data_IF_298930858747
#
_entry.id   IF_298930858747
#
_cell.length_a   1.000
_cell.length_b   1.000
_cell.length_c   1.000
_cell.angle_alpha   90.00
_cell.angle_beta   90.00
_cell.angle_gamma   90.00
#
_symmetry.space_group_name_H-M   'P 1'
#
loop_
_entity.id
_entity.type
_entity.pdbx_description
1 polymer ?
#
# COMPACT_ATOMS: atom_id res chain seq x y z
N UNK A 1 19.07 30.69 10.04
CA UNK A 1 18.29 31.36 11.04
C UNK A 1 17.38 30.03 10.30
N UNK A 2 17.20 30.02 8.91
CA UNK A 2 16.45 29.43 8.14
C UNK A 2 16.50 27.64 8.48
N UNK A 3 17.87 27.55 8.82
CA UNK A 3 18.07 25.84 8.94
C UNK A 3 17.69 25.24 10.19
N UNK A 4 17.53 26.42 11.23
CA UNK A 4 16.86 26.18 12.48
C UNK A 4 15.62 25.82 12.59
N UNK A 5 14.84 26.96 11.63
CA UNK A 5 13.39 26.73 11.71
C UNK A 5 13.32 25.29 10.99
N UNK A 6 13.64 24.68 9.93
CA UNK A 6 13.37 23.99 9.25
C UNK A 6 13.37 22.58 10.35
N UNK A 7 14.60 22.54 11.07
CA UNK A 7 14.88 21.19 12.37
C UNK A 7 14.21 21.55 13.17
N UNK A 8 13.82 22.39 13.92
CA UNK A 8 12.26 22.91 14.94
C UNK A 8 11.30 22.51 14.74
N UNK A 9 11.04 23.04 13.51
CA UNK A 9 9.47 22.68 13.53
C UNK A 9 8.86 21.36 12.77
N UNK A 10 10.06 20.75 12.20
CA UNK A 10 9.82 19.38 12.60
C UNK A 10 9.81 18.59 13.68
N UNK A 11 10.78 18.72 14.93
CA UNK A 11 10.72 18.68 16.27
C UNK A 11 9.40 18.82 17.03
N UNK A 12 8.90 20.18 16.63
CA UNK A 12 7.67 20.83 17.15
C UNK A 12 6.24 19.79 16.81
N UNK A 13 6.38 19.19 15.47
CA UNK A 13 5.57 18.21 14.93
C UNK A 13 5.16 17.36 15.15
N UNK A 14 6.62 16.80 15.61
CA UNK A 14 6.85 15.38 16.41
C UNK A 14 6.02 15.37 17.40
N UNK A 15 5.76 17.00 18.33
CA UNK A 15 4.94 16.71 19.80
C UNK A 15 3.85 16.86 19.42
N UNK A 16 3.13 17.35 18.53
CA UNK A 16 1.64 16.98 18.69
C UNK A 16 1.31 15.88 17.59
N UNK A 17 2.45 14.93 16.89
CA UNK A 17 1.94 13.94 16.32
C UNK A 17 3.06 13.09 15.86
N UNK A 18 3.22 11.55 16.00
CA UNK A 18 4.77 10.63 15.64
C UNK A 18 4.36 10.31 13.86
N UNK A 19 2.87 10.78 13.59
CA UNK A 19 2.51 10.25 12.10
C UNK A 19 3.87 10.83 10.92
N UNK A 20 4.12 9.55 10.02
CA UNK A 20 4.79 10.12 9.01
C UNK A 20 4.38 11.50 8.01
N UNK A 21 2.64 11.02 8.20
CA UNK A 21 2.05 12.03 7.62
C UNK A 21 2.45 13.65 7.84
N UNK A 22 2.10 14.04 9.30
CA UNK A 22 2.35 15.14 10.16
C UNK A 22 3.48 15.44 9.13
N UNK A 23 4.49 14.88 9.47
CA UNK A 23 5.95 15.30 9.17
C UNK A 23 6.32 16.06 7.62
N UNK A 24 5.42 14.91 6.85
CA UNK A 24 4.77 15.64 6.09
C UNK A 24 4.07 16.26 5.27
N UNK A 25 3.03 16.96 5.66
CA UNK A 25 2.47 18.12 5.70
C UNK A 25 3.19 19.61 6.26
N UNK A 26 4.79 19.05 7.74
CA UNK A 26 4.84 19.90 8.24
C UNK A 26 6.00 20.59 6.96
N UNK A 27 6.71 19.36 6.38
CA UNK A 27 7.83 19.89 5.30
C UNK A 27 6.99 20.56 3.86
N UNK A 28 5.76 19.96 3.93
CA UNK A 28 5.61 20.71 2.80
C UNK A 28 4.91 22.42 2.81
N UNK A 29 4.55 22.12 4.07
CA UNK A 29 4.16 24.10 4.44
C UNK A 29 5.35 24.39 4.66
N UNK A 30 6.14 24.60 5.57
CA UNK A 30 7.45 24.71 5.82
C UNK A 30 8.16 25.25 4.12
N UNK A 31 8.44 24.48 3.30
CA UNK A 31 9.56 24.51 1.78
C UNK A 31 8.21 25.70 1.31
N UNK A 32 6.69 25.59 1.40
CA UNK A 32 6.35 26.55 0.29
C UNK A 32 6.06 28.08 0.94
N UNK A 33 5.69 28.02 2.19
CA UNK A 33 5.78 28.99 3.16
C UNK A 33 7.12 29.95 2.83
N UNK A 34 8.46 28.84 2.83
CA UNK A 34 9.61 30.09 2.49
C UNK A 34 9.68 30.01 1.46
N UNK A 35 9.65 29.46 0.50
CA UNK A 35 9.50 29.41 -1.09
C UNK A 35 8.90 30.94 -1.64
N UNK A 36 7.23 31.18 -1.36
CA UNK A 36 6.59 32.05 -1.54
C UNK A 36 5.57 32.47 -0.55
N UNK A 37 6.39 32.96 0.54
CA UNK A 37 5.20 33.56 1.28
C UNK A 37 4.15 34.61 1.18
N UNK A 38 2.82 34.78 1.69
CA UNK A 38 2.28 35.61 1.45
C UNK A 38 2.21 36.88 1.94
N UNK A 39 3.01 36.66 3.08
CA UNK A 39 2.85 37.89 3.81
C UNK A 39 3.69 38.39 3.28
N UNK A 40 4.99 38.13 2.25
CA UNK A 40 6.10 39.27 2.42
C UNK A 40 5.64 39.45 0.51
N UNK A 41 4.48 39.62 0.00
CA UNK A 41 4.03 39.49 -1.53
C UNK A 41 5.31 38.35 -2.56
N UNK A 42 5.04 37.27 -1.90
CA UNK A 42 5.71 36.16 -3.05
C UNK A 42 7.27 35.77 -2.82
N UNK A 43 7.99 37.00 -2.26
CA UNK A 43 9.12 37.02 -2.06
C UNK A 43 10.28 36.29 -1.25
N UNK A 44 10.42 34.88 -1.64
CA UNK A 44 10.64 33.89 -0.63
C UNK A 44 12.17 33.93 0.00
N UNK A 45 12.86 33.30 0.85
CA UNK A 45 13.96 32.79 1.66
C UNK A 45 14.15 31.67 1.12
N UNK A 46 15.82 31.54 1.68
CA UNK A 46 16.37 30.23 1.31
C UNK A 46 15.81 29.48 1.69
N UNK A 47 15.28 28.28 0.19
CA UNK A 47 14.59 27.35 0.79
C UNK A 47 15.48 25.82 0.71
N UNK A 48 16.89 26.08 0.52
CA UNK A 48 17.93 25.00 0.06
C UNK A 48 18.60 24.99 1.82
N UNK A 49 18.93 26.34 2.21
CA UNK A 49 19.07 26.16 4.01
C UNK A 49 18.22 25.75 4.81
N UNK A 50 16.91 25.91 4.43
CA UNK A 50 15.63 25.64 5.04
C UNK A 50 15.82 23.59 4.83
N UNK A 51 15.83 23.26 3.50
CA UNK A 51 15.61 21.95 3.37
C UNK A 51 17.19 21.40 3.57
N UNK A 52 18.24 22.06 3.91
CA UNK A 52 19.53 21.44 4.63
C UNK A 52 18.85 20.50 6.11
N UNK A 53 18.35 22.07 7.06
CA UNK A 53 17.51 21.56 8.18
C UNK A 53 16.47 20.24 8.41
N UNK A 54 15.79 20.26 7.49
CA UNK A 54 14.80 19.12 6.91
C UNK A 54 15.24 17.90 6.55
N UNK A 55 16.43 17.73 6.19
CA UNK A 55 17.27 16.59 5.65
C UNK A 55 18.30 16.08 7.17
N UNK A 56 18.52 17.13 7.61
CA UNK A 56 19.45 16.45 8.82
C UNK A 56 18.93 16.20 9.97
N UNK A 57 17.38 17.09 10.41
CA UNK A 57 16.30 16.00 11.19
C UNK A 57 15.59 14.36 10.94
N UNK A 58 15.52 14.72 9.81
CA UNK A 58 15.49 13.06 9.08
C UNK A 58 16.77 12.02 9.10
N UNK A 59 17.85 12.42 9.27
CA UNK A 59 19.30 12.15 9.26
C UNK A 59 20.47 13.17 9.35
N UNK A 60 20.78 13.21 10.49
CA UNK A 60 22.19 13.75 10.78
C UNK A 60 23.19 13.43 9.36
N UNK A 61 23.56 12.07 9.25
CA UNK A 61 24.53 11.57 8.14
C UNK A 61 24.43 12.03 6.46
N UNK A 62 22.88 12.02 6.87
CA UNK A 62 22.49 12.56 5.47
C UNK A 62 22.94 14.17 5.27
N UNK A 63 22.33 14.75 6.01
CA UNK A 63 22.71 16.61 6.50
C UNK A 63 24.33 16.39 5.61
N UNK A 64 25.14 16.09 6.84
CA UNK A 64 26.68 16.13 7.09
C UNK A 64 27.02 15.57 5.44
N UNK A 65 26.43 14.85 4.62
CA UNK A 65 26.74 13.90 3.50
C UNK A 65 26.53 15.21 2.41
N UNK A 66 25.26 16.03 2.19
CA UNK A 66 24.61 16.69 1.34
C UNK A 66 25.51 18.26 1.42
N UNK A 67 25.52 18.13 2.74
CA UNK A 67 25.99 19.87 2.69
C UNK A 67 28.31 19.71 2.32
N UNK A 68 28.68 18.25 2.79
CA UNK A 68 29.97 18.44 1.84
C UNK A 68 30.31 18.51 0.37
N UNK A 69 28.70 17.75 0.33
CA UNK A 69 29.05 17.85 -1.56
C UNK A 69 28.48 18.94 -2.04
N UNK A 70 27.80 19.89 -1.47
CA UNK A 70 27.19 21.01 -1.93
C UNK A 70 28.67 22.26 -1.74
N UNK A 71 29.56 21.54 -0.81
CA UNK A 71 31.13 22.76 -0.92
C UNK A 71 31.39 22.38 -1.92
N UNK A 72 32.07 20.82 -2.06
CA UNK A 72 32.56 20.77 -3.20
C UNK A 72 32.22 20.57 -4.32
N UNK A 73 30.82 21.35 -4.74
CA UNK A 73 30.59 21.49 -6.10
C UNK A 73 30.01 23.28 -6.15
N UNK A 74 30.37 23.85 -4.84
CA UNK A 74 30.65 25.22 -5.10
C UNK A 74 31.93 25.73 -5.37
N UNK A 75 32.80 24.81 -4.42
CA UNK A 75 34.19 25.34 -4.85
C UNK A 75 34.68 24.80 -6.36
N UNK A 76 33.86 23.91 -7.09
CA UNK A 76 33.75 23.33 -8.94
C UNK A 76 33.17 24.64 -9.46
N UNK A 77 32.15 24.25 -9.44
CA UNK A 77 31.33 25.84 -9.91
C UNK A 77 31.83 27.13 -9.88
N UNK A 78 31.98 27.17 -9.22
CA UNK A 78 32.13 28.85 -8.53
C UNK A 78 30.77 29.22 -8.00
N UNK A 79 30.10 29.10 -8.90
CA UNK A 79 28.19 29.56 -8.08
C UNK A 79 27.46 28.81 -7.56
N UNK A 80 26.64 29.56 -6.56
CA UNK A 80 25.92 29.25 -5.39
C UNK A 80 24.88 28.43 -6.27
N UNK A 81 24.19 28.75 -7.16
CA UNK A 81 22.71 28.13 -7.28
C UNK A 81 22.92 27.06 -8.34
N UNK A 82 24.39 27.02 -8.99
CA UNK A 82 24.42 25.61 -9.26
C UNK A 82 25.24 24.56 -8.39
N UNK A 83 25.79 25.08 -7.64
CA UNK A 83 25.79 23.75 -6.42
C UNK A 83 24.68 23.55 -5.96
N UNK A 84 23.61 24.26 -5.23
CA UNK A 84 22.47 23.75 -4.57
C UNK A 84 21.71 22.68 -6.03
N UNK A 85 21.60 23.39 -7.56
CA UNK A 85 21.41 22.53 -8.24
C UNK A 85 21.41 21.34 -8.55
N UNK A 86 22.78 21.23 -8.34
CA UNK A 86 23.66 19.75 -8.69
C UNK A 86 23.58 19.05 -7.52
N UNK A 87 23.27 19.97 -6.21
CA UNK A 87 23.55 18.66 -5.13
C UNK A 87 21.91 18.19 -4.43
N UNK A 88 20.96 19.16 -5.08
CA UNK A 88 19.46 18.20 -5.32
C UNK A 88 19.11 17.18 -5.94
N UNK A 89 20.08 16.96 -6.93
CA UNK A 89 20.29 15.44 -7.34
C UNK A 89 20.51 14.08 -6.93
N UNK A 90 21.41 14.53 -5.58
CA UNK A 90 21.80 13.51 -4.59
C UNK A 90 20.81 13.05 -3.72
N UNK A 91 19.73 14.16 -3.03
CA UNK A 91 18.70 13.97 -2.39
C UNK A 91 18.07 12.34 -2.13
N UNK A 92 17.10 12.38 -3.58
CA UNK A 92 16.51 11.35 -3.62
C UNK A 92 17.49 10.02 -3.72
N UNK A 93 18.48 10.11 -4.23
CA UNK A 93 19.50 9.01 -4.53
C UNK A 93 20.19 8.41 -2.83
N UNK A 94 19.94 9.33 -2.64
CA UNK A 94 21.00 9.21 -1.03
C UNK A 94 19.62 8.45 -0.16
N UNK A 95 17.93 9.32 -0.13
CA UNK A 95 17.19 9.22 0.10
C UNK A 95 16.82 7.42 0.25
N UNK A 96 16.78 7.11 -0.51
CA UNK A 96 16.45 5.48 -0.87
C UNK A 96 17.52 4.67 -0.39
N UNK A 97 18.79 5.08 0.25
CA UNK A 97 19.94 4.31 0.59
C UNK A 97 19.82 4.59 2.14
N UNK A 98 19.05 5.79 2.54
CA UNK A 98 19.52 6.02 4.02
C UNK A 98 18.19 6.17 4.77
N UNK A 99 17.07 5.97 4.54
CA UNK A 99 15.75 5.74 4.74
C UNK A 99 14.68 4.79 4.40
N UNK A 100 14.42 4.43 6.11
CA UNK A 100 13.30 2.78 5.79
C UNK A 100 11.83 3.57 5.72
N UNK A 101 11.73 4.34 5.86
CA UNK A 101 10.32 4.74 5.63
C UNK A 101 10.27 6.09 4.96
N UNK A 102 8.65 5.13 3.99
CA UNK A 102 7.79 5.46 2.86
C UNK A 102 8.06 7.66 3.24
N UNK A 103 7.41 7.85 4.60
CA UNK A 103 7.43 9.57 4.36
C UNK A 103 8.42 10.03 4.72
N UNK A 104 9.78 9.28 4.80
CA UNK A 104 10.75 10.14 4.51
C UNK A 104 11.52 10.50 3.57
N UNK A 105 11.48 9.56 2.66
CA UNK A 105 11.29 9.22 1.36
C UNK A 105 10.81 10.26 0.70
N UNK A 106 9.18 10.03 0.33
CA UNK A 106 8.46 11.20 0.08
C UNK A 106 8.89 13.06 0.60
N UNK A 107 9.10 12.85 1.91
CA UNK A 107 9.61 13.84 2.02
C UNK A 107 10.65 14.41 1.25
N UNK A 108 11.81 13.70 0.79
CA UNK A 108 12.91 13.82 0.52
C UNK A 108 12.76 14.15 -1.23
N UNK A 109 11.87 13.68 -1.69
CA UNK A 109 11.32 13.77 -3.23
C UNK A 109 10.60 14.89 -3.01
N UNK A 110 9.85 15.49 -2.45
CA UNK A 110 9.20 16.77 -1.96
C UNK A 110 10.56 18.04 -2.37
N UNK A 111 11.10 17.73 -1.20
CA UNK A 111 12.24 18.48 -1.26
C UNK A 111 13.03 18.66 -2.09
N UNK A 112 13.17 17.19 -3.07
CA UNK A 112 14.05 17.72 -4.43
C UNK A 112 13.63 18.95 -4.97
N UNK A 113 12.18 17.96 -5.60
CA UNK A 113 10.89 18.69 -6.12
C UNK A 113 10.49 20.61 -6.00
N UNK A 114 10.61 20.86 -4.88
CA UNK A 114 10.79 22.30 -4.74
C UNK A 114 12.13 22.93 -5.13
N UNK A 115 13.46 22.03 -4.49
CA UNK A 115 14.63 22.82 -5.08
C UNK A 115 14.98 22.83 -6.75
N UNK A 116 14.33 21.80 -7.21
CA UNK A 116 14.82 22.63 -8.39
C UNK A 116 13.87 23.12 -9.27
N UNK A 117 12.50 23.43 -9.38
CA UNK A 117 11.60 24.43 -9.25
C UNK A 117 12.37 25.81 -8.99
N UNK A 118 12.70 26.36 -7.46
CA UNK A 118 13.05 27.39 -7.43
C UNK A 118 14.72 27.52 -7.96
N UNK A 119 15.84 26.92 -7.70
CA UNK A 119 17.25 26.54 -8.84
C UNK A 119 17.23 26.79 -10.23
N UNK A 120 16.15 26.54 -11.06
CA UNK A 120 16.16 25.74 -12.33
C UNK A 120 16.98 27.48 -12.86
N UNK A 121 18.15 27.49 -13.45
CA UNK A 121 19.14 28.62 -13.71
C UNK A 121 19.16 29.10 -14.92
N UNK A 122 18.96 30.34 -14.78
CA UNK A 122 18.32 31.96 -15.10
C UNK A 122 18.86 32.10 -16.43
N UNK A 123 19.50 30.92 -16.94
CA UNK A 123 20.12 30.60 -18.35
C UNK A 123 18.75 30.48 -19.25
N UNK A 124 18.19 29.21 -18.04
CA UNK A 124 17.05 28.68 -18.81
C UNK A 124 15.58 29.83 -18.88
N UNK A 125 15.74 30.78 -18.12
CA UNK A 125 15.21 31.87 -18.06
C UNK A 125 14.49 32.70 -19.21
N UNK A 126 16.40 32.78 -19.71
CA UNK A 126 16.29 33.54 -21.47
C UNK A 126 15.20 32.94 -22.45
N UNK A 127 15.34 31.72 -22.48
CA UNK A 127 14.51 31.00 -23.71
C UNK A 127 13.23 30.34 -22.74
N UNK A 128 13.11 30.87 -22.05
CA UNK A 128 11.78 30.64 -21.20
C UNK A 128 10.48 31.26 -21.66
N UNK A 129 9.82 31.46 -22.37
CA UNK A 129 8.19 31.89 -22.56
C UNK A 129 7.51 31.17 -21.29
N UNK A 130 6.15 31.88 -21.53
CA UNK A 130 4.91 31.54 -20.74
C UNK A 130 4.74 30.25 -20.69
N UNK A 131 4.89 29.40 -22.49
CA UNK A 131 5.05 28.11 -22.69
C UNK A 131 5.64 27.13 -22.31
N UNK A 132 7.06 27.56 -21.83
CA UNK A 132 7.46 26.64 -21.50
C UNK A 132 7.49 26.25 -19.93
N UNK A 133 6.94 27.41 -19.09
CA UNK A 133 6.85 27.33 -17.79
C UNK A 133 5.04 25.94 -17.27
N UNK A 134 4.83 25.89 -18.70
CA UNK A 134 3.21 25.13 -18.67
C UNK A 134 3.86 23.71 -18.91
N UNK A 135 5.42 23.60 -20.07
CA UNK A 135 5.69 22.27 -20.39
C UNK A 135 6.38 21.88 -19.64
N UNK A 136 7.34 22.47 -18.62
CA UNK A 136 7.90 21.75 -17.62
C UNK A 136 6.65 21.57 -16.41
N UNK A 137 5.55 22.33 -15.70
CA UNK A 137 4.46 22.08 -15.03
C UNK A 137 3.81 20.83 -15.17
N UNK A 138 3.73 20.56 -16.83
CA UNK A 138 3.47 19.10 -17.55
C UNK A 138 3.96 17.93 -17.59
N UNK A 139 5.41 18.52 -17.43
CA UNK A 139 6.45 17.20 -17.29
C UNK A 139 6.60 16.92 -16.16
N UNK A 140 6.92 17.94 -14.85
CA UNK A 140 6.69 17.68 -13.46
C UNK A 140 5.28 16.88 -13.24
N UNK A 141 4.23 17.28 -13.39
CA UNK A 141 2.97 16.44 -13.62
C UNK A 141 2.80 15.33 -13.52
N UNK A 142 3.39 14.92 -15.11
CA UNK A 142 4.04 13.24 -16.12
C UNK A 142 4.87 12.66 -15.30
N UNK A 143 6.03 12.95 -14.51
CA UNK A 143 6.94 12.93 -13.90
C UNK A 143 6.31 12.01 -12.28
N UNK A 144 5.39 13.17 -12.13
CA UNK A 144 5.17 12.76 -10.85
C UNK A 144 3.92 11.69 -11.13
N UNK A 145 2.89 11.41 -12.02
CA UNK A 145 2.13 10.67 -12.53
C UNK A 145 2.88 9.48 -12.92
N UNK A 146 4.11 9.06 -13.89
CA UNK A 146 4.52 8.00 -13.78
C UNK A 146 5.25 7.51 -12.22
N UNK A 147 5.97 8.84 -11.25
CA UNK A 147 6.38 8.29 -10.16
C UNK A 147 5.15 7.25 -9.57
N UNK A 148 4.00 8.15 -9.32
CA UNK A 148 2.67 7.45 -8.86
C UNK A 148 2.32 6.20 -9.12
N UNK A 149 2.63 6.01 -10.53
CA UNK A 149 2.10 4.69 -11.15
C UNK A 149 3.28 3.71 -11.09
N UNK A 150 4.27 4.43 -11.17
CA UNK A 150 5.13 3.47 -10.75
C UNK A 150 5.45 3.06 -9.22
N UNK A 151 5.16 4.43 -8.26
CA UNK A 151 4.95 3.64 -7.03
C UNK A 151 3.77 2.75 -6.87
N UNK A 152 2.45 2.91 -7.27
CA UNK A 152 1.47 1.80 -7.57
C UNK A 152 1.90 0.97 -7.88
N UNK A 153 2.36 0.90 -9.07
CA UNK A 153 3.05 -0.60 -9.72
C UNK A 153 4.03 -1.26 -9.01
N UNK A 154 4.94 -0.67 -8.41
CA UNK A 154 6.00 -1.20 -7.44
C UNK A 154 5.51 -1.27 -5.90
N UNK A 155 4.70 -0.84 -5.13
CA UNK A 155 4.42 -0.70 -4.13
C UNK A 155 3.23 -1.81 -4.02
N UNK A 156 2.19 -1.93 -5.12
CA UNK A 156 1.44 -3.01 -5.34
C UNK A 156 1.92 -4.18 -5.99
N UNK A 157 3.16 -4.25 -6.68
CA UNK A 157 3.22 -5.48 -7.27
C UNK A 157 4.69 -6.37 -6.49
N UNK A 158 5.71 -5.29 -5.62
CA UNK A 158 6.66 -5.38 -5.15
C UNK A 158 8.06 -5.54 -5.90
N UNK A 159 8.86 -5.15 -5.62
CA UNK A 159 10.31 -5.36 -6.11
C UNK A 159 10.78 -6.71 -5.78
N UNK A 160 10.43 -7.72 -6.72
CA UNK A 160 11.07 -9.28 -6.49
C UNK A 160 10.08 -10.20 -6.63
N UNK A 161 10.47 -11.59 -6.74
CA UNK A 161 9.46 -12.59 -6.33
C UNK A 161 9.56 -12.93 -5.13
N UNK A 162 8.38 -12.56 -4.14
CA UNK A 162 7.89 -12.43 -3.03
C UNK A 162 7.28 -13.76 -2.45
N UNK A 163 7.82 -14.66 -2.42
CA UNK A 163 7.73 -16.45 -1.83
C UNK A 163 6.54 -16.31 -0.95
N UNK A 164 6.19 -15.19 -0.39
CA UNK A 164 5.29 -15.51 0.92
C UNK A 164 4.17 -14.03 0.36
N UNK A 165 3.81 -13.45 -0.87
CA UNK A 165 2.75 -12.70 -1.24
C UNK A 165 1.86 -13.63 -2.24
N UNK A 166 0.71 -13.80 -2.18
CA UNK A 166 0.01 -14.58 -3.34
C UNK A 166 -1.30 -13.59 -3.36
N UNK A 167 -1.24 -13.65 -5.01
CA UNK A 167 -2.41 -12.75 -5.76
C UNK A 167 -3.07 -13.70 -6.67
N UNK A 168 -2.45 -14.76 -6.84
CA UNK A 168 -3.07 -15.76 -7.80
C UNK A 168 -2.45 -17.59 -7.44
N UNK A 169 -3.64 -18.13 -7.81
CA UNK A 169 -3.40 -19.71 -7.00
C UNK A 169 -2.50 -20.27 -8.88
N UNK A 170 -2.66 -21.19 -8.77
CA UNK A 170 -2.28 -22.04 -10.06
C UNK A 170 -3.16 -21.91 -10.82
N UNK A 171 -2.99 -22.17 -12.15
CA UNK A 171 -3.96 -21.97 -13.46
C UNK A 171 -4.21 -23.04 -14.03
N UNK A 172 -4.02 -24.34 -13.50
CA UNK A 172 -4.12 -25.74 -14.68
C UNK A 172 -5.30 -26.24 -13.92
N UNK A 173 -6.45 -25.57 -12.84
CA UNK A 173 -7.54 -26.60 -12.40
C UNK A 173 -8.35 -24.87 -12.28
N UNK A 174 -10.00 -25.06 -13.12
CA UNK A 174 -10.87 -24.31 -13.29
C UNK A 174 -11.09 -24.04 -11.53
N UNK A 175 -10.31 -23.61 -10.58
CA UNK A 175 -11.04 -23.02 -9.27
C UNK A 175 -10.76 -21.91 -8.90
N UNK A 176 -11.56 -21.19 -8.14
CA UNK A 176 -11.49 -20.04 -7.82
C UNK A 176 -11.80 -19.68 -6.01
N UNK A 177 -11.27 -18.65 -5.59
CA UNK A 177 -10.89 -18.17 -4.54
C UNK A 177 -12.17 -16.78 -4.53
N UNK A 178 -12.82 -16.89 -3.35
CA UNK A 178 -13.79 -15.89 -3.56
C UNK A 178 -13.53 -15.36 -2.01
N UNK A 179 -12.82 -13.92 -1.53
CA UNK A 179 -12.19 -13.30 -0.37
C UNK A 179 -13.12 -12.02 -0.11
N UNK A 180 -13.25 -11.99 1.28
CA UNK A 180 -14.18 -10.56 1.64
C UNK A 180 -13.48 -10.10 2.84
N UNK A 181 -13.20 -8.62 2.59
CA UNK A 181 -12.98 -7.66 3.43
C UNK A 181 -13.82 -6.78 3.99
N UNK A 182 -12.98 -6.57 5.52
CA UNK A 182 -13.73 -5.56 6.42
C UNK A 182 -14.67 -6.06 7.55
N UNK A 183 -15.06 -7.23 6.99
CA UNK A 183 -16.23 -7.68 7.98
C UNK A 183 -15.71 -8.03 9.79
N UNK A 184 -16.63 -8.40 10.58
CA UNK A 184 -17.80 -9.32 10.16
C UNK A 184 -18.67 -7.90 10.54
N UNK A 185 -19.88 -7.87 9.74
CA UNK A 185 -20.83 -6.68 10.23
C UNK A 185 -21.80 -6.95 10.11
N UNK A 186 -22.94 -7.01 11.21
CA UNK A 186 -23.93 -7.20 11.17
C UNK A 186 -25.14 -7.27 10.53
N UNK A 187 -25.28 -6.44 9.94
CA UNK A 187 -25.92 -6.36 8.82
C UNK A 187 -25.63 -7.18 7.13
N UNK A 188 -24.39 -7.16 7.15
CA UNK A 188 -24.41 -7.85 5.86
C UNK A 188 -23.80 -9.19 5.64
N UNK A 189 -22.55 -9.78 6.78
CA UNK A 189 -21.98 -10.74 6.63
C UNK A 189 -22.82 -12.02 7.17
N UNK A 190 -23.72 -11.45 7.94
CA UNK A 190 -24.97 -12.96 7.95
C UNK A 190 -25.75 -13.25 6.68
N UNK A 191 -25.87 -12.48 5.53
CA UNK A 191 -26.92 -12.54 4.82
C UNK A 191 -25.82 -12.81 3.14
N UNK A 192 -24.56 -12.94 3.12
CA UNK A 192 -23.50 -13.33 2.55
C UNK A 192 -23.22 -14.71 2.92
N UNK A 193 -23.26 -14.92 4.35
CA UNK A 193 -22.96 -16.49 4.81
C UNK A 193 -24.46 -17.60 4.51
N UNK A 194 -25.45 -16.83 4.54
CA UNK A 194 -26.71 -17.85 3.97
C UNK A 194 -26.31 -18.02 2.39
N UNK A 195 -26.10 -16.93 1.89
CA UNK A 195 -25.64 -17.31 0.00
C UNK A 195 -24.71 -18.14 0.03
N UNK A 196 -23.76 -18.30 0.00
CA UNK A 196 -22.89 -19.00 0.40
C UNK A 196 -23.01 -20.55 1.28
N UNK A 197 -24.02 -20.55 2.00
CA UNK A 197 -24.29 -21.53 2.42
C UNK A 197 -25.27 -22.31 1.20
N UNK A 198 -26.26 -21.48 1.13
CA UNK A 198 -27.30 -22.29 -0.01
C UNK A 198 -26.55 -22.19 -1.46
N UNK A 199 -25.63 -21.75 -1.59
CA UNK A 199 -24.88 -22.09 -2.62
C UNK A 199 -23.61 -23.21 -2.92
N UNK A 200 -23.76 -23.99 -1.28
CA UNK A 200 -22.50 -24.63 -0.88
C UNK A 200 -20.99 -23.89 -1.58
N UNK A 201 -20.69 -22.87 -1.01
CA UNK A 201 -19.46 -22.19 -1.22
C UNK A 201 -18.84 -21.87 -0.53
N UNK A 202 -17.50 -22.29 0.01
CA UNK A 202 -16.74 -21.58 0.84
C UNK A 202 -15.84 -20.39 0.34
N UNK A 203 -15.27 -19.46 1.75
CA UNK A 203 -14.82 -18.98 0.90
C UNK A 203 -14.05 -18.17 2.31
N UNK A 204 -12.87 -16.66 1.96
CA UNK A 204 -12.01 -16.75 2.97
C UNK A 204 -12.48 -15.10 3.82
N UNK A 205 -12.45 -15.08 4.85
CA UNK A 205 -13.06 -13.70 5.59
C UNK A 205 -11.59 -13.17 6.22
N UNK A 206 -11.25 -11.84 5.50
CA UNK A 206 -10.04 -11.17 6.17
C UNK A 206 -10.54 -9.90 6.79
N UNK A 207 -10.81 -10.47 8.18
CA UNK A 207 -11.75 -9.55 9.41
C UNK A 207 -10.87 -8.41 9.95
N UNK A 208 -11.21 -7.28 10.28
CA UNK A 208 -10.82 -5.93 11.45
C UNK A 208 -11.20 -6.97 12.40
N UNK A 209 -10.20 -6.39 13.10
CA UNK A 209 -10.11 -6.71 15.01
C UNK A 209 -11.05 -5.92 15.48
N UNK A 210 -11.33 -5.02 15.22
CA UNK A 210 -12.18 -3.99 15.89
C UNK A 210 -13.66 -5.01 15.95
N UNK A 211 -14.05 -5.00 14.36
CA UNK A 211 -15.09 -5.77 13.82
C UNK A 211 -15.69 -7.00 14.78
N UNK A 212 -14.27 -7.78 14.98
CA UNK A 212 -14.47 -9.43 15.02
C UNK A 212 -14.68 -9.19 16.93
N UNK A 213 -14.12 -8.39 17.15
CA UNK A 213 -14.43 -7.73 18.52
C UNK A 213 -15.62 -7.40 19.08
N UNK A 214 -16.28 -6.50 18.38
CA UNK A 214 -17.53 -6.28 18.58
C UNK A 214 -18.72 -6.91 18.35
N UNK A 215 -18.94 -7.88 17.12
CA UNK A 215 -19.41 -8.77 17.07
C UNK A 215 -19.16 -10.79 16.95
N UNK A 216 -18.58 -11.06 17.73
CA UNK A 216 -17.67 -12.08 18.03
C UNK A 216 -18.61 -13.26 17.18
N UNK A 217 -20.49 -13.34 17.78
CA UNK A 217 -21.08 -14.20 17.11
C UNK A 217 -20.84 -14.52 15.89
N UNK A 218 -20.45 -13.55 15.02
CA UNK A 218 -20.82 -13.51 13.53
C UNK A 218 -19.37 -14.06 13.47
N UNK A 219 -18.25 -13.89 13.98
CA UNK A 219 -16.58 -14.26 12.96
C UNK A 219 -17.22 -15.90 13.66
N UNK A 220 -17.68 -16.40 15.17
CA UNK A 220 -17.97 -17.27 15.36
C UNK A 220 -18.59 -18.54 14.26
N UNK A 221 -19.31 -17.48 13.30
CA UNK A 221 -20.48 -18.23 12.59
C UNK A 221 -19.60 -18.68 11.44
N UNK A 222 -18.58 -17.51 10.75
CA UNK A 222 -17.84 -17.65 9.37
C UNK A 222 -16.91 -19.39 9.98
N UNK A 223 -16.69 -19.19 10.94
CA UNK A 223 -15.73 -20.59 11.06
C UNK A 223 -16.39 -21.71 11.45
N UNK A 224 -17.60 -21.66 12.01
CA UNK A 224 -18.48 -22.46 12.01
C UNK A 224 -18.95 -23.39 11.13
N UNK A 225 -19.30 -22.33 10.12
CA UNK A 225 -19.43 -22.89 8.63
C UNK A 225 -18.63 -23.20 7.56
N UNK A 226 -17.78 -23.17 8.18
CA UNK A 226 -16.14 -23.92 7.57
C UNK A 226 -15.56 -22.51 6.61
N UNK A 227 -15.96 -21.19 6.46
CA UNK A 227 -14.90 -20.47 5.80
C UNK A 227 -13.49 -20.57 6.73
N UNK A 228 -12.76 -19.91 5.62
CA UNK A 228 -11.33 -19.81 6.78
C UNK A 228 -11.35 -17.72 6.65
N UNK A 229 -10.58 -17.35 8.01
CA UNK A 229 -10.39 -16.39 8.37
C UNK A 229 -9.02 -16.17 8.66
N UNK A 230 -8.67 -14.64 7.86
CA UNK A 230 -7.30 -13.76 7.68
C UNK A 230 -7.58 -12.92 8.72
N UNK A 231 -6.51 -12.10 8.86
CA UNK A 231 -6.00 -10.80 9.82
C UNK A 231 -6.58 -9.82 8.81
N UNK A 232 -6.96 -8.61 8.81
CA UNK A 232 -7.22 -7.37 8.44
C UNK A 232 -6.49 -6.13 9.03
N UNK A 233 -5.80 -6.32 9.91
CA UNK A 233 -5.63 -5.07 11.17
C UNK A 233 -6.56 -5.15 12.08
N UNK A 234 -6.74 -4.27 13.08
CA UNK A 234 -7.66 -4.36 14.34
C UNK A 234 -8.44 -3.19 13.40
N UNK A 235 -7.81 -2.18 13.30
CA UNK A 235 -8.76 -0.93 12.62
C UNK A 235 -8.97 -0.24 11.50
N UNK A 236 -8.40 -1.38 10.43
CA UNK A 236 -8.16 -0.86 8.63
C UNK A 236 -7.54 0.29 8.57
N UNK A 237 -5.68 0.78 9.66
CA UNK A 237 -5.31 1.49 8.80
C UNK A 237 -4.24 1.31 7.62
N UNK A 238 -4.34 1.89 7.03
CA UNK A 238 -3.37 1.87 5.76
C UNK A 238 -1.77 2.07 6.65
N UNK A 239 -0.99 0.33 5.98
CA UNK A 239 0.09 0.14 6.66
C UNK A 239 1.12 1.24 6.87
N UNK A 240 0.95 2.21 5.28
CA UNK A 240 1.41 3.41 4.73
C UNK A 240 1.01 4.28 5.23
N UNK A 241 1.27 5.23 5.87
CA UNK A 241 2.39 5.21 6.43
C UNK A 241 2.73 5.18 8.26
N UNK A 242 2.33 4.57 8.27
CA UNK A 242 2.64 3.83 10.23
C UNK A 242 4.49 3.60 10.27
N UNK A 243 4.65 4.01 11.64
CA UNK A 243 5.95 3.51 11.78
C UNK A 243 6.21 2.03 12.25
N UNK A 244 6.76 1.48 12.25
CA UNK A 244 7.08 0.24 12.67
C UNK A 244 6.43 -0.51 13.74
N UNK A 245 6.13 0.32 15.30
CA UNK A 245 5.86 0.22 16.02
C UNK A 245 4.19 0.49 15.97
N UNK A 246 3.89 0.70 15.59
CA UNK A 246 2.14 0.97 14.76
C UNK A 246 1.75 0.09 14.12
N UNK A 247 2.60 -0.12 13.20
CA UNK A 247 2.08 -1.48 12.75
C UNK A 247 2.26 -2.96 13.12
N UNK A 248 2.97 -2.92 13.92
CA UNK A 248 3.06 -4.40 15.06
C UNK A 248 1.72 -4.26 15.79
N UNK A 249 1.13 -3.16 16.18
CA UNK A 249 0.38 -2.88 17.12
C UNK A 249 -0.63 -3.12 16.41
N UNK A 250 -1.01 -2.70 14.96
CA UNK A 250 -2.18 -2.96 14.13
C UNK A 250 -2.62 -4.25 14.27
N UNK A 251 -1.28 -4.82 13.74
CA UNK A 251 -1.27 -6.51 12.94
C UNK A 251 -1.59 -7.21 14.43
N UNK A 252 -0.85 -7.04 15.64
CA UNK A 252 -1.39 -7.85 16.74
C UNK A 252 -2.15 -7.79 17.74
N UNK A 253 -3.16 -6.54 17.48
CA UNK A 253 -4.19 -6.41 18.30
C UNK A 253 -5.23 -6.96 17.26
N UNK A 254 -5.15 -6.97 15.92
CA UNK A 254 -6.15 -7.72 15.00
C UNK A 254 -5.89 -9.13 15.41
N UNK A 255 -4.97 -9.79 15.00
CA UNK A 255 -4.73 -11.39 15.80
C UNK A 255 -5.45 -11.58 17.11
N UNK A 256 -4.93 -10.82 18.01
CA UNK A 256 -5.33 -11.11 19.37
C UNK A 256 -7.02 -11.20 19.53
N UNK A 257 -7.85 -10.40 18.55
CA UNK A 257 -9.14 -9.94 18.92
C UNK A 257 -10.01 -11.08 17.75
N UNK A 258 -9.28 -11.39 16.75
CA UNK A 258 -10.29 -12.53 15.90
C UNK A 258 -9.98 -13.57 16.80
N UNK A 259 -8.56 -14.14 17.46
CA UNK A 259 -8.15 -14.88 18.57
C UNK A 259 -9.57 -15.10 19.60
N UNK A 260 -9.76 -14.24 20.12
CA UNK A 260 -11.07 -14.11 21.66
C UNK A 260 -12.05 -14.67 20.71
N UNK A 261 -12.10 -14.09 19.67
CA UNK A 261 -13.97 -13.76 18.61
C UNK A 261 -14.16 -15.30 18.52
N UNK A 262 -13.01 -15.83 17.68
CA UNK A 262 -13.20 -17.56 17.02
C UNK A 262 -12.43 -18.34 17.90
N UNK A 263 -11.35 -18.35 18.78
CA UNK A 263 -10.53 -19.50 18.99
C UNK A 263 -9.80 -19.87 18.19
N UNK A 264 -9.60 -19.60 16.92
CA UNK A 264 -8.44 -19.69 15.87
C UNK A 264 -7.61 -18.59 15.49
N UNK A 265 -6.56 -18.73 15.95
CA UNK A 265 -4.80 -17.83 14.88
C UNK A 265 -5.24 -17.44 13.83
N UNK A 266 -5.15 -17.05 12.66
CA UNK A 266 -5.15 -16.47 11.65
C UNK A 266 -3.81 -16.13 10.84
N UNK A 267 -3.42 -17.40 9.60
CA UNK A 267 -2.14 -17.76 9.16
C UNK A 267 -2.28 -16.75 8.08
N UNK A 268 -3.55 -16.44 7.51
CA UNK A 268 -3.28 -15.08 6.41
C UNK A 268 -3.59 -13.96 6.88
N UNK A 269 -3.13 -13.14 6.36
CA UNK A 269 -2.54 -11.68 6.37
C UNK A 269 -3.28 -10.84 5.20
N UNK A 270 -4.35 -9.98 5.34
CA UNK A 270 -4.66 -8.99 3.93
C UNK A 270 -4.29 -7.68 4.06
N UNK A 271 -3.15 -6.87 3.76
CA UNK A 271 -3.05 -5.43 3.90
C UNK A 271 -4.14 -4.60 3.86
N UNK A 272 -4.55 -3.47 4.53
CA UNK A 272 -5.63 -2.37 3.78
C UNK A 272 -5.72 -1.64 2.71
N UNK A 273 -6.17 -1.69 1.90
CA UNK A 273 -6.23 -1.16 0.43
C UNK A 273 -5.07 -1.96 -0.46
N UNK A 274 -4.89 -3.31 0.02
CA UNK A 274 -3.20 -4.02 -0.67
C UNK A 274 -2.22 -3.31 -0.15
N UNK A 275 -2.05 -2.14 0.64
CA UNK A 275 -0.76 -1.07 0.58
C UNK A 275 0.15 -1.85 1.94
N UNK A 276 1.24 -1.80 1.64
CA UNK A 276 2.27 -2.59 2.55
C UNK A 276 3.14 -1.63 2.47
N UNK A 277 4.40 -1.71 3.77
CA UNK A 277 5.69 -1.25 3.61
C UNK A 277 7.19 -2.73 3.41
N UNK A 278 7.98 -2.85 3.41
CA UNK A 278 9.06 -3.70 3.37
C UNK A 278 9.24 -3.83 5.35
N UNK A 279 8.61 -3.57 5.97
CA UNK A 279 8.75 -3.21 7.22
C UNK A 279 7.69 -4.64 8.07
N UNK A 280 6.02 -3.90 7.28
CA UNK A 280 4.94 -4.83 7.03
C UNK A 280 5.55 -6.43 7.04
N UNK A 281 6.41 -6.33 5.75
CA UNK A 281 5.84 -8.06 5.07
C UNK A 281 7.29 -8.69 5.92
N UNK A 282 8.19 -8.17 6.07
CA UNK A 282 9.56 -8.84 6.90
C UNK A 282 8.50 -9.24 8.50
N UNK A 283 7.55 -8.03 8.98
CA UNK A 283 7.40 -8.23 10.08
C UNK A 283 6.12 -9.70 9.83
N UNK A 284 5.54 -9.93 9.12
CA UNK A 284 4.27 -10.77 8.37
C UNK A 284 5.23 -12.00 8.34
N UNK A 285 6.53 -12.28 8.07
CA UNK A 285 7.18 -13.18 7.79
C UNK A 285 7.94 -13.62 8.73
N UNK A 286 8.41 -13.19 10.13
CA UNK A 286 8.82 -13.27 11.31
C UNK A 286 7.40 -13.88 11.90
N UNK A 287 6.26 -12.94 11.88
CA UNK A 287 5.53 -14.03 12.63
C UNK A 287 4.47 -14.90 11.92
N UNK A 288 5.10 -15.46 11.09
CA UNK A 288 4.64 -17.14 10.16
C UNK A 288 2.72 -17.07 9.14
N UNK A 289 3.15 -15.36 8.62
CA UNK A 289 1.49 -15.17 7.92
C UNK A 289 2.06 -15.30 6.68
N UNK A 290 1.13 -15.59 5.96
CA UNK A 290 1.14 -15.89 4.49
C UNK A 290 0.62 -14.22 4.22
N UNK A 291 0.93 -13.18 3.31
CA UNK A 291 -0.05 -12.16 2.83
C UNK A 291 -0.29 -12.54 1.84
N UNK A 292 -2.12 -12.39 1.39
CA UNK A 292 -2.69 -12.78 0.17
C UNK A 292 -3.54 -11.46 -0.10
N UNK A 293 -3.27 -10.90 -1.49
CA UNK A 293 -4.00 -10.48 -2.11
C UNK A 293 -4.61 -10.74 -3.46
N UNK A 294 -5.07 -9.96 -4.42
CA UNK A 294 -6.22 -10.49 -5.20
C UNK A 294 -5.43 -9.85 -6.66
N UNK A 295 -6.61 -10.69 -7.62
CA UNK A 295 -5.90 -10.60 -9.23
C UNK A 295 -7.37 -9.56 -9.70
N UNK A 296 -8.28 -10.49 -9.00
CA UNK A 296 -9.99 -9.96 -9.35
C UNK A 296 -10.56 -8.60 -8.86
N UNK A 297 -11.04 -7.44 -8.65
CA UNK A 297 -11.77 -6.83 -7.89
C UNK A 297 -12.70 -6.89 -8.68
N UNK A 298 -14.13 -7.34 -7.72
CA UNK A 298 -15.65 -6.92 -7.62
C UNK A 298 -15.78 -5.69 -8.10
N UNK A 299 -15.58 -4.55 -7.25
CA UNK A 299 -15.29 -3.06 -7.42
C UNK A 299 -16.15 -2.67 -6.36
N UNK A 300 -17.07 -3.68 -6.14
CA UNK A 300 -18.23 -3.66 -5.19
C UNK A 300 -18.43 -2.51 -4.09
N UNK A 301 -17.23 -1.71 -3.43
CA UNK A 301 -16.76 -0.61 -2.89
C UNK A 301 -17.21 0.68 -3.40
N UNK A 302 -17.31 0.70 -4.65
CA UNK A 302 -17.37 1.99 -4.82
C UNK A 302 -19.56 1.67 -5.78
N UNK A 303 -19.91 0.90 -4.84
CA UNK A 303 -21.59 1.51 -4.67
C UNK A 303 -22.08 0.99 -6.21
N UNK A 304 -21.23 0.06 -7.30
CA UNK A 304 -21.93 -0.03 -8.49
C UNK A 304 -23.24 -0.95 -8.43
N UNK A 305 -24.00 -0.87 -9.23
CA UNK A 305 -25.49 -1.98 -9.95
C UNK A 305 -24.39 -3.19 -9.84
N UNK A 306 -25.24 -4.12 -9.04
CA UNK A 306 -25.14 -5.59 -9.47
C UNK A 306 -24.75 -6.05 -10.64
N UNK A 307 -25.49 -5.90 -11.54
CA UNK A 307 -24.88 -6.40 -13.09
C UNK A 307 -23.78 -5.58 -12.97
N UNK A 308 -22.94 -4.41 -12.55
CA UNK A 308 -21.65 -3.96 -13.12
C UNK A 308 -21.01 -4.84 -12.06
N UNK A 309 -21.04 -5.12 -10.82
CA UNK A 309 -20.25 -6.00 -10.14
C UNK A 309 -20.10 -7.39 -10.83
N UNK A 310 -21.15 -8.26 -11.49
CA UNK A 310 -20.88 -9.63 -12.00
C UNK A 310 -19.79 -9.29 -13.02
N UNK A 311 -20.52 -8.27 -14.11
CA UNK A 311 -19.19 -7.70 -15.08
C UNK A 311 -18.49 -7.72 -15.16
N UNK A 312 -17.81 -7.10 -14.02
CA UNK A 312 -16.23 -6.81 -13.42
C UNK A 312 -15.78 -7.94 -13.11
N UNK A 313 -16.28 -8.94 -12.25
CA UNK A 313 -15.73 -10.40 -12.25
C UNK A 313 -15.48 -11.47 -13.22
N UNK A 314 -16.87 -11.11 -14.10
CA UNK A 314 -16.84 -12.12 -15.36
C UNK A 314 -15.66 -11.92 -15.93
N UNK A 315 -15.55 -10.44 -16.28
CA UNK A 315 -14.43 -10.42 -17.14
C UNK A 315 -12.78 -10.42 -17.13
N UNK A 316 -12.19 -10.55 -15.32
CA UNK A 316 -11.12 -10.72 -15.41
C UNK A 316 -10.94 -11.95 -14.94
N UNK A 317 -11.60 -12.63 -13.94
CA UNK A 317 -11.38 -14.15 -13.71
C UNK A 317 -10.80 -15.12 -14.85
N UNK A 318 -10.13 -15.73 -13.95
CA UNK A 318 -9.54 -16.69 -14.72
C UNK A 318 -8.67 -18.02 -13.41
N UNK A 319 -8.73 -19.57 -13.96
CA UNK A 319 -8.57 -20.66 -13.24
C UNK A 319 -6.80 -20.02 -12.14
N UNK A 320 -7.71 -19.82 -10.80
CA UNK A 320 -6.89 -19.77 -9.84
C UNK A 320 -6.78 -18.34 -9.11
N UNK A 321 -7.89 -17.70 -9.79
CA UNK A 321 -7.79 -16.04 -9.41
C UNK A 321 -8.53 -15.94 -7.98
N UNK A 322 -8.46 -14.83 -7.08
CA UNK A 322 -8.29 -14.74 -5.97
C UNK A 322 -9.45 -13.43 -6.17
N UNK A 323 -11.14 -13.65 -5.94
CA UNK A 323 -11.50 -12.50 -6.38
C UNK A 323 -12.23 -11.59 -4.80
N UNK A 324 -11.81 -10.54 -4.49
CA UNK A 324 -12.02 -9.42 -3.68
C UNK A 324 -13.53 -8.83 -3.95
N UNK A 325 -14.09 -8.77 -2.78
CA UNK A 325 -15.22 -8.27 -2.31
C UNK A 325 -14.93 -7.70 -0.97
N UNK A 326 -16.29 -7.14 -0.17
CA UNK A 326 -16.25 -6.84 0.52
C UNK A 326 -17.48 -7.09 1.41
N UNK A 327 -17.09 -7.40 3.00
CA UNK A 327 -18.75 -7.73 3.54
C UNK A 327 -19.35 -6.70 4.78
N UNK A 328 -18.56 -5.55 4.68
CA UNK A 328 -18.50 -4.45 5.00
C UNK A 328 -18.34 -2.81 4.49
N UNK A 329 -18.58 -2.14 4.97
CA UNK A 329 -18.49 -0.16 5.12
C UNK A 329 -17.44 0.03 5.61
N UNK A 330 -16.40 0.45 4.85
CA UNK A 330 -15.31 1.23 5.23
C UNK A 330 -15.45 2.51 4.87
N UNK A 331 -14.68 3.40 5.62
CA UNK A 331 -14.42 5.10 5.96
C UNK A 331 -14.13 5.60 4.30
N UNK A 332 -14.05 4.54 3.30
CA UNK A 332 -13.61 5.20 2.04
C UNK A 332 -15.08 5.36 1.27
N UNK A 333 -15.85 4.99 1.55
CA UNK A 333 -17.18 5.34 0.61
C UNK A 333 -17.72 6.29 1.56
N UNK A 334 -18.10 7.33 0.43
CA UNK A 334 -18.52 8.61 0.90
C UNK A 334 -20.13 8.73 1.72
N UNK A 335 -20.62 7.44 1.37
CA UNK A 335 -22.22 7.38 1.71
C UNK A 335 -22.34 6.28 2.92
N UNK A 336 -21.44 5.64 3.32
CA UNK A 336 -21.61 4.86 4.64
C UNK A 336 -21.26 3.02 4.08
N UNK A 337 -20.80 2.97 2.73
CA UNK A 337 -20.50 1.81 2.98
C UNK A 337 -21.60 0.19 2.86
N UNK A 338 -22.43 0.91 2.18
CA UNK A 338 -23.80 0.06 1.27
C UNK A 338 -23.39 -1.11 0.54
N UNK A 339 -23.71 -2.58 1.13
CA UNK A 339 -23.62 -4.06 0.42
C UNK A 339 -24.40 -4.33 0.15
N UNK A 340 -25.45 -3.78 0.21
CA UNK A 340 -26.65 -4.36 -0.37
C UNK A 340 -26.35 -4.76 -1.92
N UNK A 341 -25.55 -3.95 -2.62
CA UNK A 341 -25.09 -4.36 -3.93
C UNK A 341 -24.33 -5.90 -4.06
N UNK A 342 -23.13 -6.00 -3.18
CA UNK A 342 -22.64 -6.72 -3.14
C UNK A 342 -23.64 -7.90 -2.70
N UNK A 343 -24.34 -8.32 -1.65
CA UNK A 343 -25.22 -9.50 -1.40
C UNK A 343 -25.88 -9.76 -2.22
N UNK A 344 -26.37 -9.00 -3.55
CA UNK A 344 -27.56 -8.77 -4.55
C UNK A 344 -26.21 -9.80 -5.96
N UNK A 345 -25.27 -9.04 -5.87
CA UNK A 345 -24.38 -9.55 -7.27
C UNK A 345 -23.80 -11.21 -6.83
N UNK A 346 -23.14 -10.95 -5.55
CA UNK A 346 -22.66 -12.53 -4.87
C UNK A 346 -23.66 -13.94 -5.67
N UNK A 347 -24.21 -14.43 -5.63
CA UNK A 347 -25.15 -15.36 -5.93
C UNK A 347 -25.25 -15.50 -7.36
N UNK A 348 -25.30 -14.30 -8.20
CA UNK A 348 -25.25 -14.35 -9.57
C UNK A 348 -23.63 -14.48 -10.11
N UNK A 349 -23.03 -14.15 -9.33
CA UNK A 349 -21.54 -14.45 -9.49
C UNK A 349 -21.19 -15.77 -9.32
N UNK A 350 -21.81 -16.11 -8.83
CA UNK A 350 -21.34 -18.09 -8.26
C UNK A 350 -21.89 -18.67 -9.33
N UNK A 351 -23.59 -18.31 -9.36
CA UNK A 351 -23.97 -19.02 -10.58
C UNK A 351 -23.52 -18.92 -12.14
N UNK A 352 -23.08 -17.89 -12.24
CA UNK A 352 -22.39 -17.80 -13.40
C UNK A 352 -20.89 -18.37 -13.63
N UNK A 353 -19.53 -18.54 -12.62
CA UNK A 353 -18.82 -19.53 -12.44
C UNK A 353 -19.04 -20.78 -12.53
N UNK A 354 -19.54 -21.16 -11.74
CA UNK A 354 -20.39 -22.61 -11.46
C UNK A 354 -20.61 -23.08 -13.44
N UNK A 355 -22.38 -22.16 -13.39
CA UNK A 355 -21.98 -22.61 -15.00
C UNK A 355 -20.72 -22.61 -15.86
N UNK A 356 -19.83 -22.17 -15.80
CA UNK A 356 -18.46 -22.19 -16.53
C UNK A 356 -17.65 -23.31 -16.44
N UNK A 357 -17.80 -24.18 -14.78
CA UNK A 357 -17.16 -24.77 -14.66
C UNK A 357 -16.34 -24.58 -13.70
N UNK A 358 -16.02 -23.60 -12.74
CA UNK A 358 -15.51 -22.90 -12.05
C UNK A 358 -15.86 -23.95 -10.85
N UNK A 359 -15.11 -24.44 -9.87
CA UNK A 359 -15.19 -24.99 -8.51
C UNK A 359 -14.73 -23.50 -7.39
N UNK A 360 -15.19 -23.20 -5.98
CA UNK A 360 -14.76 -22.76 -5.45
C UNK A 360 -14.17 -23.41 -4.30
N UNK A 361 -13.09 -22.79 -3.96
CA UNK A 361 -11.84 -23.03 -3.07
C UNK A 361 -11.44 -21.96 -1.93
N UNK A 362 -11.08 -22.30 -0.36
CA UNK A 362 -10.82 -21.34 0.26
C UNK A 362 -9.44 -20.79 -0.38
N UNK A 363 -8.82 -19.36 0.47
CA UNK A 363 -7.50 -19.35 -0.11
C UNK A 363 -6.28 -20.44 0.84
N UNK A 364 -6.60 -20.49 2.35
CA UNK A 364 -5.72 -21.82 2.51
C UNK A 364 -5.56 -23.07 1.84
N UNK A 365 -6.81 -23.64 1.22
CA UNK A 365 -6.80 -24.58 0.10
C UNK A 365 -6.23 -24.07 -0.84
N UNK A 366 -6.42 -23.18 -1.64
CA UNK A 366 -5.15 -22.97 -2.74
C UNK A 366 -4.43 -22.80 -2.88
N UNK A 367 -3.53 -22.15 -1.47
CA UNK A 367 -2.38 -22.90 -1.02
C UNK A 367 -1.74 -23.95 -1.18
N UNK A 368 -2.32 -24.86 0.11
CA UNK A 368 -2.26 -26.31 -0.04
C UNK A 368 -1.81 -27.39 -1.35
N UNK A 369 -2.86 -26.81 -2.64
CA UNK A 369 -3.39 -27.16 -3.61
C UNK A 369 -2.12 -26.95 -4.37
N UNK A 370 -1.11 -25.58 -4.40
CA UNK A 370 0.21 -25.50 -4.91
C UNK A 370 1.17 -25.50 -4.59
N UNK A 371 1.17 -26.27 -3.22
CA UNK A 371 2.14 -26.90 -2.75
C UNK A 371 2.46 -28.24 -2.85
N UNK A 372 1.25 -29.23 -3.34
CA UNK A 372 1.15 -30.90 -3.75
C UNK A 372 1.25 -30.65 -4.93
N UNK A 373 1.09 -29.64 -6.05
CA UNK A 373 1.77 -29.80 -7.65
C UNK A 373 3.18 -29.35 -7.42
N UNK A 374 4.06 -28.23 -6.78
CA UNK A 374 4.94 -28.35 -6.82
C UNK A 374 6.56 -29.72 -6.04
N UNK A 375 5.43 -30.11 -5.53
CA UNK A 375 5.93 -31.71 -4.80
C UNK A 375 6.24 -32.27 -5.97
N UNK A 376 5.36 -32.83 -6.66
CA UNK A 376 4.78 -33.49 -8.05
C UNK A 376 5.88 -33.45 -8.84
N UNK A 377 6.17 -32.18 -9.18
CA UNK A 377 6.58 -31.72 -10.57
C UNK A 377 8.42 -31.95 -9.81
N UNK A 378 8.47 -31.89 -8.75
CA UNK A 378 10.10 -31.74 -8.49
C UNK A 378 10.14 -33.21 -7.83
N UNK A 379 9.56 -34.47 -7.66
CA UNK A 379 9.71 -35.93 -7.86
C UNK A 379 9.87 -36.24 -8.77
N UNK A 380 9.11 -35.92 -10.26
CA UNK A 380 9.25 -36.49 -11.49
C UNK A 380 10.60 -36.32 -12.16
N UNK A 381 11.18 -35.10 -11.72
CA UNK A 381 12.53 -34.35 -12.06
C UNK A 381 13.63 -35.51 -11.45
N UNK A 382 13.78 -36.29 -10.25
CA UNK A 382 14.79 -36.88 -9.77
C UNK A 382 14.56 -37.94 -9.99
N UNK A 383 13.44 -39.01 -10.11
CA UNK A 383 13.58 -40.04 -11.13
C UNK A 383 13.53 -40.38 -12.30
N UNK A 384 14.11 -38.93 -13.54
CA UNK A 384 14.71 -39.07 -15.08
C UNK A 384 16.20 -38.80 -14.64
N UNK A 385 16.87 -38.85 -13.52
CA UNK A 385 18.70 -38.73 -13.83
C UNK A 385 19.09 -39.77 -13.12
N UNK A 386 18.56 -41.18 -13.15
CA UNK A 386 19.43 -42.31 -12.86
C UNK A 386 19.62 -42.85 -14.31
N UNK A 387 20.17 -42.56 -14.83
CA UNK A 387 20.97 -43.67 -16.04
C UNK A 387 21.18 -44.80 -15.34
N UNK A 388 20.51 -45.93 -15.72
CA UNK A 388 20.97 -47.36 -15.80
C UNK A 388 21.85 -47.69 -16.45
N UNK A 389 23.06 -48.38 -15.86
CA UNK A 389 24.02 -48.74 -16.69
C UNK A 389 24.32 -49.30 -18.27
#
# INVERSE_FOLDING_TARGET
>A
MDFAKGYLALRLAGIFSHSGLSYLFATAGLLLGQSRPIFRGFKGGSAEVLSLGILTFMSPILGIILLFFFLLLKFLFRDYEDAVFATSFLIPILALKFFKSDAYILMSFFTFGVLIVQFLPPALEKYIKPRFLTRVAFAFLLFFACALFFFNKYVYKGFGVQKDLIRHGPGHFKYVAITFDDGPDPLYTPQILDILKEKDVRATFFLIGKNAQQYPEIAKRITKEGHTIGNHTYSHKSLIPLSAAATRKEIKRGEEAIFKATGIRPTLFRPPRGVYSTYALKFLRQERYTVVLWDVSAMDWAELPPQSIVSNVLRHVRPGSIILFHDSGDIVSFKGGDRTNTVKALPLVIDELKAQGYDFVTVDEMIFLSELMRTEDNGEDSDSQNPAH
#
